data_IF_074327313879
#
_entry.id   IF_074327313879
#
_cell.length_a   1.000
_cell.length_b   1.000
_cell.length_c   1.000
_cell.angle_alpha   90.00
_cell.angle_beta   90.00
_cell.angle_gamma   90.00
#
_symmetry.space_group_name_H-M   'P 1'
#
loop_
_entity.id
_entity.type
_entity.pdbx_description
1 polymer ?
#
# COMPACT_ATOMS: atom_id res chain seq x y z
N UNK A 1 43.78 -12.89 1.57
CA UNK A 1 43.07 -12.63 2.72
C UNK A 1 42.92 -11.16 2.74
N UNK A 2 44.11 -10.47 2.11
CA UNK A 2 43.95 -8.55 2.18
C UNK A 2 43.07 -8.26 1.68
N UNK A 3 42.36 -8.95 0.25
CA UNK A 3 41.41 -8.63 -0.66
C UNK A 3 40.26 -8.31 0.24
N UNK A 4 39.63 -10.00 0.61
CA UNK A 4 38.38 -9.86 1.48
C UNK A 4 37.86 -9.29 2.32
N UNK A 5 39.36 -8.51 3.19
CA UNK A 5 39.24 -7.64 4.53
C UNK A 5 38.86 -6.39 4.11
N UNK A 6 39.12 -5.59 2.90
CA UNK A 6 39.36 -4.67 2.51
C UNK A 6 37.85 -4.42 1.93
N UNK A 7 37.07 -5.45 1.35
CA UNK A 7 36.02 -5.56 0.45
C UNK A 7 34.74 -5.73 1.31
N UNK A 8 35.00 -6.47 2.79
CA UNK A 8 34.56 -6.65 4.27
C UNK A 8 34.55 -4.99 4.80
N UNK A 9 35.45 -4.14 4.79
CA UNK A 9 35.77 -3.12 5.44
C UNK A 9 34.72 -1.92 4.73
N UNK A 10 34.77 -2.34 3.06
CA UNK A 10 33.95 -1.21 2.08
C UNK A 10 32.15 -1.86 2.53
N UNK A 11 32.12 -2.58 2.60
CA UNK A 11 30.43 -3.15 2.76
C UNK A 11 30.84 -2.71 4.13
N UNK A 12 31.18 -2.16 5.24
CA UNK A 12 30.42 -2.14 6.25
C UNK A 12 30.40 -0.98 6.30
N UNK A 13 30.74 -0.14 5.85
CA UNK A 13 30.57 1.14 5.56
C UNK A 13 29.60 1.73 4.45
N UNK A 14 28.82 0.82 3.42
CA UNK A 14 28.17 1.35 2.86
C UNK A 14 26.80 0.51 3.50
N UNK A 15 26.78 -0.57 4.84
CA UNK A 15 25.79 -0.84 5.17
C UNK A 15 25.42 -0.30 6.63
N UNK A 16 26.23 0.51 6.93
CA UNK A 16 26.42 1.74 8.12
C UNK A 16 25.42 3.36 7.96
N UNK A 17 25.91 3.16 6.31
CA UNK A 17 25.53 4.67 5.54
C UNK A 17 24.06 4.26 5.44
N UNK A 18 24.16 3.02 4.16
CA UNK A 18 22.34 2.65 4.01
C UNK A 18 21.51 2.34 5.15
N UNK A 19 21.67 2.01 6.04
CA UNK A 19 20.87 1.70 7.74
C UNK A 19 20.87 2.76 8.03
N UNK A 20 21.82 3.85 8.02
CA UNK A 20 21.15 4.94 8.15
C UNK A 20 20.23 5.53 7.24
N UNK A 21 20.50 5.68 6.24
CA UNK A 21 19.09 6.50 5.23
C UNK A 21 18.18 5.71 4.99
N UNK A 22 18.00 4.27 5.95
CA UNK A 22 17.04 3.73 5.53
C UNK A 22 15.83 4.09 6.99
N UNK A 23 16.27 4.42 8.30
CA UNK A 23 15.76 5.29 9.23
C UNK A 23 15.52 6.17 9.02
N UNK A 24 15.82 7.07 8.17
CA UNK A 24 16.16 8.35 7.86
C UNK A 24 15.08 8.91 7.25
N UNK A 25 14.57 8.00 5.77
CA UNK A 25 13.62 7.44 4.75
C UNK A 25 12.48 7.18 5.24
N UNK A 26 12.35 5.74 6.12
CA UNK A 26 11.20 5.32 6.58
C UNK A 26 11.17 6.42 7.85
N UNK A 27 11.19 7.78 8.66
CA UNK A 27 11.33 8.31 9.87
C UNK A 27 10.80 9.21 9.29
N UNK A 28 11.37 10.19 8.43
CA UNK A 28 10.74 11.05 7.42
C UNK A 28 9.62 10.92 6.51
N UNK A 29 9.21 9.91 6.44
CA UNK A 29 7.82 9.75 5.45
C UNK A 29 6.87 9.89 6.19
N UNK A 30 7.48 9.18 7.47
CA UNK A 30 6.24 9.02 8.46
C UNK A 30 5.98 10.28 9.37
N UNK A 31 6.40 11.74 8.81
CA UNK A 31 6.38 12.58 10.23
C UNK A 31 6.21 14.10 9.01
N UNK A 32 6.21 13.88 7.57
CA UNK A 32 6.29 14.38 6.26
C UNK A 32 7.30 15.31 6.25
N UNK A 33 8.67 15.43 6.71
CA UNK A 33 9.52 16.16 6.76
C UNK A 33 10.07 16.24 5.21
N UNK A 34 9.86 15.11 4.57
CA UNK A 34 10.37 14.51 3.31
C UNK A 34 9.84 14.34 2.49
N UNK A 35 9.57 14.67 1.06
CA UNK A 35 8.96 14.23 0.29
C UNK A 35 8.74 12.83 0.18
N UNK A 36 7.19 12.48 0.38
CA UNK A 36 6.95 11.22 0.45
C UNK A 36 6.65 9.95 -0.53
N UNK A 37 6.83 11.10 -1.97
CA UNK A 37 6.94 10.05 -3.32
C UNK A 37 8.42 9.79 -3.75
N UNK A 38 9.49 10.60 -3.44
CA UNK A 38 10.63 10.17 -3.41
C UNK A 38 11.25 9.30 -2.07
N UNK A 39 10.96 9.95 -1.04
CA UNK A 39 11.03 9.05 0.09
C UNK A 39 10.96 7.45 -0.27
N UNK A 40 9.43 7.41 -0.48
CA UNK A 40 8.89 6.22 -0.31
C UNK A 40 9.85 5.28 -1.38
N UNK A 41 10.23 5.60 -2.66
CA UNK A 41 10.69 4.92 -3.84
C UNK A 41 12.31 4.88 -3.40
N UNK A 42 12.69 5.57 -2.78
CA UNK A 42 14.46 5.52 -2.17
C UNK A 42 14.11 4.25 -0.93
N UNK A 43 13.31 4.80 -0.33
CA UNK A 43 13.17 3.52 1.26
C UNK A 43 12.66 2.08 0.56
N UNK A 44 11.95 1.95 -0.28
CA UNK A 44 10.75 0.42 -0.66
C UNK A 44 11.86 -0.13 -1.61
N UNK A 45 12.53 0.78 -2.42
CA UNK A 45 12.86 0.40 -4.05
C UNK A 45 14.36 -0.44 -3.91
N UNK A 46 15.33 0.86 -3.42
CA UNK A 46 16.65 0.96 -3.26
C UNK A 46 17.34 0.53 -1.95
N UNK A 47 17.12 1.02 -0.82
CA UNK A 47 17.87 0.93 0.15
C UNK A 47 17.26 -0.44 0.90
N UNK A 48 16.63 -1.21 0.33
CA UNK A 48 16.70 -2.73 1.26
C UNK A 48 17.23 -3.64 0.27
N UNK A 49 17.51 -3.20 -1.39
CA UNK A 49 18.61 -4.07 -1.87
C UNK A 49 19.89 -4.05 -1.56
N UNK A 50 20.43 -2.49 -1.38
CA UNK A 50 21.46 -1.90 -0.96
C UNK A 50 22.37 -2.57 0.14
N UNK A 51 21.24 -2.36 1.50
CA UNK A 51 21.60 -2.80 2.44
C UNK A 51 21.64 -4.53 2.48
N UNK A 52 20.61 -5.16 2.01
CA UNK A 52 20.68 -6.76 1.83
C UNK A 52 22.15 -7.32 1.50
N UNK A 53 22.52 -6.75 0.10
CA UNK A 53 23.81 -6.84 -0.31
C UNK A 53 24.92 -6.56 0.94
N UNK A 54 25.31 -5.59 1.12
CA UNK A 54 26.19 -5.40 1.79
C UNK A 54 26.02 -6.02 3.24
N UNK A 55 25.07 -6.22 3.98
CA UNK A 55 24.85 -7.19 4.92
C UNK A 55 25.01 -8.36 4.56
N UNK A 56 25.24 -9.52 3.82
CA UNK A 56 25.60 -10.67 3.11
C UNK A 56 26.76 -11.19 3.05
N UNK A 57 27.24 -9.37 2.37
CA UNK A 57 29.06 -9.47 2.22
C UNK A 57 29.60 -9.47 3.83
N UNK A 58 29.32 -8.61 4.41
CA UNK A 58 29.71 -8.26 5.67
C UNK A 58 29.37 -9.25 6.83
N UNK A 59 28.35 -9.52 7.19
CA UNK A 59 27.72 -10.85 7.92
C UNK A 59 28.29 -12.20 7.44
N UNK A 60 28.43 -12.07 5.94
CA UNK A 60 28.96 -13.30 5.67
C UNK A 60 30.59 -13.68 5.60
N UNK A 61 30.85 -12.63 5.85
CA UNK A 61 32.68 -12.58 5.89
C UNK A 61 32.72 -12.89 7.52
N UNK A 62 32.10 -11.94 8.69
CA UNK A 62 32.19 -12.15 9.70
C UNK A 62 32.09 -13.91 9.92
N UNK A 63 30.98 -14.11 9.74
CA UNK A 63 30.33 -15.34 10.32
C UNK A 63 31.24 -16.80 10.08
N UNK A 64 31.95 -16.24 8.55
CA UNK A 64 33.08 -17.44 8.24
C UNK A 64 34.09 -16.92 8.64
N UNK A 65 34.68 -15.99 9.15
CA UNK A 65 35.61 -15.73 10.37
C UNK A 65 35.57 -16.60 11.71
N UNK A 66 34.16 -16.43 11.92
CA UNK A 66 33.84 -16.80 13.39
C UNK A 66 34.55 -18.45 13.65
N UNK A 67 33.57 -19.15 12.09
CA UNK A 67 33.42 -20.26 12.24
C UNK A 67 35.00 -20.80 12.36
N UNK A 68 35.89 -20.35 11.51
CA UNK A 68 37.43 -20.49 11.28
C UNK A 68 38.32 -20.91 12.60
N UNK A 69 37.88 -19.56 13.31
CA UNK A 69 38.29 -19.48 15.05
C UNK A 69 37.68 -20.67 15.65
N UNK A 70 36.55 -20.89 15.36
CA UNK A 70 36.16 -22.09 16.41
C UNK A 70 36.54 -23.19 15.61
N UNK A 71 37.20 -23.77 14.58
CA UNK A 71 38.06 -24.76 13.64
C UNK A 71 36.50 -25.82 13.77
N UNK A 72 34.69 -25.34 13.22
CA UNK A 72 33.94 -25.65 12.52
C UNK A 72 33.93 -25.56 11.48
N UNK A 73 34.69 -24.46 10.90
CA UNK A 73 34.89 -24.61 9.16
C UNK A 73 34.94 -25.71 7.95
N UNK A 74 34.10 -26.84 8.73
CA UNK A 74 34.11 -27.91 7.89
C UNK A 74 33.39 -27.65 6.28
N UNK A 75 33.11 -28.90 5.83
CA UNK A 75 32.36 -28.73 4.52
C UNK A 75 30.76 -28.84 4.54
N UNK A 76 30.39 -29.75 6.00
CA UNK A 76 28.97 -29.27 5.86
C UNK A 76 28.48 -27.98 6.28
N UNK A 77 29.27 -27.06 7.35
CA UNK A 77 28.72 -25.85 7.84
C UNK A 77 28.95 -24.94 6.57
N UNK A 78 30.29 -25.30 5.73
CA UNK A 78 30.30 -24.56 4.63
C UNK A 78 29.31 -24.51 3.71
N UNK A 79 28.62 -25.57 3.63
CA UNK A 79 27.49 -25.89 2.65
C UNK A 79 25.99 -25.42 2.97
N UNK A 80 26.21 -25.82 4.19
CA UNK A 80 24.76 -24.99 5.13
C UNK A 80 25.24 -23.55 5.02
N UNK A 81 25.67 -23.11 5.62
CA UNK A 81 26.39 -21.39 5.47
C UNK A 81 26.08 -20.41 3.90
N UNK A 82 26.94 -21.63 3.20
CA UNK A 82 26.32 -20.91 1.27
C UNK A 82 24.85 -20.99 1.12
N UNK A 83 24.20 -22.26 1.34
CA UNK A 83 22.76 -22.41 1.24
C UNK A 83 21.99 -21.04 2.21
N UNK A 84 22.37 -20.66 3.32
CA UNK A 84 21.49 -19.97 4.05
C UNK A 84 21.93 -18.47 3.45
N UNK A 85 23.07 -17.55 2.93
CA UNK A 85 23.73 -16.60 2.36
C UNK A 85 22.51 -16.50 1.00
N UNK A 86 22.71 -17.60 0.32
CA UNK A 86 22.18 -17.51 -1.12
C UNK A 86 20.74 -18.00 -1.04
N UNK A 87 20.28 -18.54 -0.24
CA UNK A 87 18.55 -18.64 0.18
C UNK A 87 18.15 -17.01 0.71
N UNK A 88 19.07 -16.45 1.28
CA UNK A 88 18.75 -14.83 2.41
C UNK A 88 18.52 -14.08 1.43
N UNK A 89 19.57 -14.36 0.51
CA UNK A 89 19.48 -13.00 -0.33
C UNK A 89 18.54 -13.06 -1.80
N UNK A 90 18.26 -14.51 -1.87
CA UNK A 90 17.36 -15.04 -2.97
C UNK A 90 15.58 -15.07 -2.63
N UNK A 91 15.79 -15.01 -1.40
CA UNK A 91 14.59 -14.71 -0.67
C UNK A 91 13.61 -13.09 -0.98
N UNK A 92 14.90 -11.82 -1.01
CA UNK A 92 14.56 -10.59 -0.44
C UNK A 92 13.98 -10.63 -2.49
N UNK A 93 14.71 -11.20 -3.46
CA UNK A 93 14.75 -10.83 -4.80
C UNK A 93 13.32 -11.63 -5.35
N UNK A 94 12.83 -12.40 -4.61
CA UNK A 94 11.42 -13.31 -4.87
C UNK A 94 10.44 -12.46 -4.14
N UNK A 95 10.95 -12.12 -2.99
CA UNK A 95 9.62 -10.93 -2.75
C UNK A 95 9.59 -10.28 -3.56
N UNK A 96 10.50 -9.45 -4.15
CA UNK A 96 10.69 -7.72 -4.61
C UNK A 96 10.01 -8.55 -6.09
N UNK A 97 10.07 -9.56 -6.85
CA UNK A 97 9.25 -10.16 -7.83
C UNK A 97 8.21 -10.39 -8.45
N UNK A 98 7.63 -11.50 -6.81
CA UNK A 98 6.84 -12.52 -7.33
C UNK A 98 6.08 -11.81 -6.03
N UNK A 99 5.97 -11.38 -4.96
CA UNK A 99 4.92 -11.50 -3.82
C UNK A 99 4.57 -10.29 -3.88
N UNK A 100 5.33 -9.22 -4.28
CA UNK A 100 4.10 -8.05 -4.53
C UNK A 100 3.40 -7.84 -6.24
N UNK A 101 4.07 -8.77 -7.30
CA UNK A 101 2.95 -8.83 -8.48
C UNK A 101 2.03 -9.12 -7.88
N UNK A 102 1.59 -10.80 -7.85
CA UNK A 102 0.64 -11.70 -7.30
C UNK A 102 -0.51 -11.34 -6.67
N UNK A 103 -0.12 -10.06 -5.53
CA UNK A 103 -1.32 -8.93 -4.89
C UNK A 103 -1.21 -8.14 -5.99
N UNK A 104 -0.69 -7.33 -7.21
CA UNK A 104 -1.90 -6.78 -8.16
C UNK A 104 -2.69 -7.75 -9.16
N UNK A 105 -2.05 -9.11 -9.25
CA UNK A 105 -3.04 -9.37 -10.42
C UNK A 105 -3.76 -9.86 -9.74
N UNK A 106 -3.99 -10.66 -8.06
CA UNK A 106 -5.79 -11.00 -7.61
C UNK A 106 -6.28 -10.41 -7.72
N UNK A 107 -5.87 -8.60 -7.01
CA UNK A 107 -6.56 -7.49 -7.17
C UNK A 107 -7.69 -7.10 -8.62
N UNK A 108 -7.06 -7.30 -9.39
CA UNK A 108 -7.25 -7.30 -10.89
C UNK A 108 -8.77 -8.57 -11.05
N UNK A 109 -8.30 -9.52 -10.82
CA UNK A 109 -8.96 -10.55 -11.25
C UNK A 109 -10.36 -10.41 -10.42
N UNK A 110 -10.16 -10.28 -9.44
CA UNK A 110 -11.55 -9.88 -8.48
C UNK A 110 -12.40 -8.69 -8.55
N UNK A 111 -11.68 -7.86 -8.98
CA UNK A 111 -12.56 -6.56 -10.06
C UNK A 111 -13.16 -7.07 -11.44
N UNK A 112 -12.93 -8.32 -12.17
CA UNK A 112 -13.44 -9.01 -13.22
C UNK A 112 -14.66 -9.78 -13.14
N UNK A 113 -14.49 -10.35 -11.86
CA UNK A 113 -15.85 -11.20 -11.83
C UNK A 113 -17.03 -10.31 -11.32
N UNK A 114 -17.29 -9.53 -10.95
CA UNK A 114 -18.19 -8.43 -10.34
C UNK A 114 -18.97 -7.72 -11.53
N UNK A 115 -18.75 -7.49 -12.65
CA UNK A 115 -19.26 -6.86 -13.87
C UNK A 115 -20.24 -7.80 -14.55
N UNK A 116 -20.12 -9.12 -14.17
CA UNK A 116 -20.62 -9.59 -15.44
C UNK A 116 -21.94 -10.57 -14.89
N UNK A 117 -23.03 -9.53 -14.82
CA UNK A 117 -24.25 -10.48 -14.29
C UNK A 117 -24.98 -9.03 -13.92
N UNK A 118 -25.95 -8.59 -14.92
CA UNK A 118 -27.22 -7.87 -14.62
C UNK A 118 -27.77 -7.34 -15.99
N UNK A 119 -28.70 -7.70 -16.40
CA UNK A 119 -29.98 -7.53 -17.21
C UNK A 119 -29.79 -7.01 -18.93
N UNK A 120 -30.00 -8.47 -19.45
CA UNK A 120 -31.04 -8.09 -20.92
C UNK A 120 -32.56 -7.82 -20.50
N UNK A 121 -33.25 -6.99 -20.89
CA UNK A 121 -34.14 -7.30 -21.78
C UNK A 121 -35.27 -5.47 -21.97
N UNK A 122 -35.38 -5.26 -23.30
CA UNK A 122 -36.03 -5.02 -23.95
C UNK A 122 -37.16 -3.64 -22.67
N UNK A 123 -36.97 -2.10 -24.14
CA UNK A 123 -37.90 -1.14 -24.76
C UNK A 123 -39.33 -1.51 -25.18
N UNK A 124 -40.02 -0.33 -24.67
CA UNK A 124 -40.82 0.32 -25.72
C UNK A 124 -42.06 0.92 -25.33
N UNK A 125 -42.24 1.75 -25.12
CA UNK A 125 -43.67 2.48 -25.21
C UNK A 125 -43.67 4.20 -25.63
N UNK A 126 -43.55 4.80 -26.84
CA UNK A 126 -43.88 6.04 -27.43
C UNK A 126 -45.09 6.78 -26.35
N UNK A 127 -45.05 7.95 -26.66
CA UNK A 127 -45.56 9.11 -27.87
C UNK A 127 -44.97 10.84 -27.32
N UNK A 128 -45.27 11.81 -28.48
CA UNK A 128 -44.72 12.77 -28.75
C UNK A 128 -45.35 13.64 -27.41
N UNK A 129 -45.40 15.11 -27.65
CA UNK A 129 -44.95 15.85 -28.43
C UNK A 129 -44.79 17.40 -27.68
N UNK A 130 -44.18 18.19 -28.58
CA UNK A 130 -43.64 19.94 -28.32
C UNK A 130 -43.31 20.73 -27.51
N UNK A 131 -42.04 21.67 -27.61
CA UNK A 131 -41.88 22.49 -27.02
C UNK A 131 -40.80 23.42 -28.06
N UNK A 132 -40.80 24.67 -27.88
CA UNK A 132 -40.27 25.22 -29.39
C UNK A 132 -38.73 25.70 -27.89
N UNK A 133 -37.90 26.38 -28.70
CA UNK A 133 -36.69 27.57 -28.83
C UNK A 133 -35.66 27.17 -27.78
N UNK A 134 -34.32 27.07 -28.07
CA UNK A 134 -33.18 27.53 -27.43
C UNK A 134 -32.09 26.89 -25.97
N UNK A 135 -31.56 26.39 -26.35
CA UNK A 135 -30.13 26.25 -26.07
C UNK A 135 -29.20 25.58 -26.58
N UNK A 136 -28.30 25.76 -27.99
CA UNK A 136 -27.37 24.94 -28.36
C UNK A 136 -26.21 25.43 -28.10
N UNK A 137 -25.60 24.64 -26.91
CA UNK A 137 -23.98 24.91 -26.84
C UNK A 137 -23.60 23.96 -27.40
N UNK A 138 -22.24 24.62 -28.23
CA UNK A 138 -21.53 23.60 -29.03
C UNK A 138 -20.03 23.50 -28.20
N UNK A 139 -19.80 22.31 -27.47
CA UNK A 139 -18.87 20.91 -27.19
C UNK A 139 -17.74 21.27 -27.83
N UNK A 140 -17.15 21.45 -26.59
CA UNK A 140 -15.73 20.49 -26.68
C UNK A 140 -15.15 19.08 -25.49
N UNK A 141 -15.77 18.23 -25.68
CA UNK A 141 -14.85 16.82 -25.41
C UNK A 141 -13.50 16.66 -24.52
N UNK A 142 -13.72 15.99 -23.18
CA UNK A 142 -13.01 14.96 -22.68
C UNK A 142 -13.39 14.34 -21.37
N UNK A 143 -13.45 13.34 -21.22
CA UNK A 143 -13.18 12.16 -20.78
C UNK A 143 -13.12 12.64 -19.28
N UNK A 144 -14.54 12.63 -18.91
CA UNK A 144 -15.00 12.65 -17.15
C UNK A 144 -16.31 11.96 -16.94
N UNK A 145 -16.80 10.97 -18.33
CA UNK A 145 -18.08 10.99 -17.60
C UNK A 145 -18.42 9.16 -17.60
N UNK A 146 -17.95 8.74 -16.49
CA UNK A 146 -18.59 7.64 -15.73
C UNK A 146 -19.05 7.86 -14.17
N UNK A 147 -19.15 8.78 -13.49
CA UNK A 147 -19.26 9.02 -12.45
C UNK A 147 -20.77 9.84 -12.18
N UNK A 148 -21.93 9.88 -12.79
CA UNK A 148 -23.34 10.31 -12.45
C UNK A 148 -24.33 9.14 -11.07
N UNK A 149 -23.31 9.25 -9.97
CA UNK A 149 -24.53 8.85 -8.44
C UNK A 149 -23.40 8.53 -7.75
N UNK A 150 -22.25 9.06 -7.60
CA UNK A 150 -21.54 8.82 -5.93
C UNK A 150 -22.35 9.82 -4.96
N UNK A 151 -23.02 9.01 -4.11
CA UNK A 151 -23.53 10.15 -2.77
C UNK A 151 -22.37 10.17 -2.29
N UNK A 152 -22.75 12.48 -2.07
CA UNK A 152 -22.08 13.27 -1.61
C UNK A 152 -22.48 13.03 0.26
N UNK A 153 -21.54 13.12 0.61
CA UNK A 153 -21.84 13.46 2.48
C UNK A 153 -20.93 14.73 2.77
N UNK A 154 -21.74 15.18 3.44
CA UNK A 154 -21.30 16.28 4.45
C UNK A 154 -20.90 15.98 5.74
N UNK A 155 -20.44 16.88 6.92
CA UNK A 155 -19.74 16.09 7.57
C UNK A 155 -21.16 15.86 8.59
N UNK A 156 -22.07 16.38 8.42
CA UNK A 156 -23.68 16.49 9.31
C UNK A 156 -24.07 14.86 8.80
N UNK A 157 -24.10 14.96 7.25
CA UNK A 157 -24.37 13.15 7.24
C UNK A 157 -23.78 12.40 7.26
N UNK A 158 -22.90 12.38 7.08
CA UNK A 158 -22.02 11.49 7.46
C UNK A 158 -21.57 10.86 9.09
N UNK A 159 -21.84 11.96 10.08
CA UNK A 159 -22.40 11.40 11.56
C UNK A 159 -23.37 10.80 12.01
N UNK A 160 -24.10 10.53 10.77
CA UNK A 160 -25.36 9.81 11.03
C UNK A 160 -24.71 8.52 10.94
N UNK A 161 -23.85 8.00 10.25
CA UNK A 161 -23.46 6.50 10.12
C UNK A 161 -22.47 6.36 11.23
N UNK A 162 -22.86 6.13 12.18
CA UNK A 162 -21.73 6.49 13.41
C UNK A 162 -21.61 5.01 13.99
N UNK A 163 -22.33 4.03 13.31
CA UNK A 163 -22.03 2.24 13.71
C UNK A 163 -22.86 1.96 15.14
N UNK A 164 -23.77 3.14 15.49
CA UNK A 164 -24.23 2.71 16.52
C UNK A 164 -25.74 2.05 16.63
N UNK A 165 -26.71 1.57 17.67
CA UNK A 165 -28.18 1.23 17.14
C UNK A 165 -28.49 0.57 15.82
N UNK A 166 -27.63 0.34 15.64
CA UNK A 166 -28.01 -0.68 14.29
C UNK A 166 -27.36 -0.13 12.63
N UNK A 167 -26.72 1.41 13.31
CA UNK A 167 -26.52 1.96 11.79
C UNK A 167 -25.29 1.29 11.62
N UNK A 168 -25.43 1.94 10.66
CA UNK A 168 -23.18 1.21 9.77
C UNK A 168 -22.50 2.17 10.11
N UNK A 169 -21.09 1.56 9.83
CA UNK A 169 -20.01 2.54 10.19
C UNK A 169 -18.98 3.14 8.96
N UNK A 170 -19.41 4.41 9.06
CA UNK A 170 -19.06 4.79 7.81
C UNK A 170 -17.69 5.81 8.40
N UNK A 171 -16.79 5.97 7.66
CA UNK A 171 -15.48 7.02 7.75
C UNK A 171 -15.35 7.71 6.49
N UNK A 172 -14.88 8.70 6.94
CA UNK A 172 -14.65 9.19 5.33
C UNK A 172 -12.73 9.54 5.38
N UNK A 173 -12.04 9.45 4.20
CA UNK A 173 -10.37 9.12 4.19
C UNK A 173 -9.93 9.66 2.61
N UNK A 174 -9.21 10.19 2.70
CA UNK A 174 -8.82 11.40 1.53
C UNK A 174 -9.97 11.64 0.66
N UNK A 175 -10.95 12.39 0.98
CA UNK A 175 -12.05 12.43 0.22
C UNK A 175 -13.20 11.84 -0.19
N UNK A 176 -13.33 10.28 0.03
CA UNK A 176 -13.90 8.96 0.24
C UNK A 176 -14.23 8.52 1.34
N UNK A 177 -15.79 8.32 1.26
CA UNK A 177 -16.10 7.47 1.85
C UNK A 177 -16.45 6.00 2.19
N UNK A 178 -15.97 5.31 3.34
CA UNK A 178 -15.89 3.67 3.21
C UNK A 178 -16.61 3.25 4.33
N UNK A 179 -17.45 2.00 3.65
CA UNK A 179 -17.88 1.25 4.65
C UNK A 179 -17.00 0.42 5.93
N UNK A 180 -17.19 0.54 6.68
CA UNK A 180 -16.00 0.06 7.51
C UNK A 180 -16.46 -1.16 8.78
N UNK A 181 -17.74 -1.18 8.47
CA UNK A 181 -18.85 -1.71 10.00
C UNK A 181 -17.96 -2.96 10.49
N UNK A 182 -17.67 -3.62 9.80
CA UNK A 182 -16.83 -4.87 9.86
C UNK A 182 -15.74 -4.78 11.13
N UNK A 183 -15.00 -3.29 10.80
CA UNK A 183 -14.33 -3.43 12.17
C UNK A 183 -14.23 -2.16 13.17
N UNK A 184 -15.26 -1.58 12.69
CA UNK A 184 -15.48 -0.23 13.68
C UNK A 184 -17.09 -0.77 14.85
N UNK A 185 -16.25 -2.14 15.81
CA UNK A 185 -17.35 -2.66 16.93
C UNK A 185 -18.38 -1.23 17.81
N UNK A 186 -19.76 -1.37 17.46
CA UNK A 186 -20.42 -0.34 17.88
C UNK A 186 -19.92 1.21 17.38
N UNK A 187 -19.28 1.49 16.65
CA UNK A 187 -19.05 2.61 16.38
C UNK A 187 -17.70 3.11 16.42
N UNK A 188 -17.08 2.28 17.09
CA UNK A 188 -15.52 2.56 17.30
C UNK A 188 -14.85 1.93 17.04
N UNK A 189 -13.71 2.12 16.52
CA UNK A 189 -12.10 1.44 16.04
C UNK A 189 -11.13 2.13 16.92
N UNK A 190 -10.58 1.58 18.31
CA UNK A 190 -9.48 2.01 19.17
C UNK A 190 -10.39 3.43 19.97
N UNK A 191 -9.53 4.26 19.69
CA UNK A 191 -9.56 5.73 19.73
C UNK A 191 -10.50 5.97 19.25
N UNK A 192 -10.65 5.77 18.12
CA UNK A 192 -11.31 6.17 16.56
C UNK A 192 -13.32 6.14 16.77
N UNK A 193 -13.85 7.18 16.11
CA UNK A 193 -15.01 6.97 15.75
C UNK A 193 -15.65 6.94 14.66
N UNK A 194 -16.76 6.42 14.46
CA UNK A 194 -17.44 6.05 13.12
C UNK A 194 -18.06 7.68 12.52
N UNK A 195 -18.44 8.09 11.35
CA UNK A 195 -19.13 9.12 11.34
C UNK A 195 -18.47 10.10 11.25
N UNK A 196 -17.19 10.44 11.03
CA UNK A 196 -16.27 11.38 10.77
C UNK A 196 -15.36 10.98 9.53
N UNK A 197 -14.77 12.39 9.23
CA UNK A 197 -12.86 12.15 8.36
C UNK A 197 -11.68 12.15 9.63
N UNK A 198 -11.12 11.12 8.89
CA UNK A 198 -10.47 10.43 10.00
C UNK A 198 -9.37 10.24 9.03
N UNK A 199 -8.59 10.87 7.68
CA UNK A 199 -7.79 10.81 6.67
C UNK A 199 -6.14 11.07 8.07
N UNK A 200 -6.02 12.17 8.63
CA UNK A 200 -4.81 12.22 9.27
C UNK A 200 -4.93 11.25 10.58
N UNK A 201 -6.29 10.59 10.99
CA UNK A 201 -5.81 9.21 12.10
C UNK A 201 -5.83 8.31 12.00
N UNK A 202 -6.26 8.03 10.32
CA UNK A 202 -6.05 7.04 9.71
C UNK A 202 -4.39 6.66 9.48
N UNK A 203 -3.51 7.20 8.99
CA UNK A 203 -2.32 7.58 8.20
C UNK A 203 -1.61 7.44 9.58
N UNK A 204 -2.03 7.65 10.45
CA UNK A 204 -1.22 7.76 11.91
C UNK A 204 -0.87 6.12 12.28
N UNK A 205 -1.67 4.90 11.72
CA UNK A 205 -1.79 3.93 11.93
C UNK A 205 -1.75 3.06 10.89
N UNK A 206 -1.96 3.12 9.70
CA UNK A 206 -2.31 2.38 8.84
C UNK A 206 -2.02 3.39 7.18
N UNK A 207 -1.63 2.10 6.02
CA UNK A 207 -1.56 2.94 4.95
C UNK A 207 -2.57 2.81 3.95
N UNK A 208 -2.67 3.24 2.87
CA UNK A 208 -4.04 3.16 2.08
C UNK A 208 -4.76 1.95 1.70
N UNK A 209 -3.24 1.02 1.50
CA UNK A 209 -3.96 -0.27 1.15
C UNK A 209 -4.64 -0.51 2.05
N UNK A 210 -4.57 -0.87 3.21
CA UNK A 210 -5.61 -1.08 4.54
C UNK A 210 -7.09 -0.79 3.83
N UNK A 211 -7.19 -0.18 3.36
CA UNK A 211 -8.95 0.47 2.62
C UNK A 211 -9.18 -0.37 1.59
N UNK A 212 -8.28 -1.03 1.04
CA UNK A 212 -8.80 -1.93 -0.61
C UNK A 212 -9.80 -2.75 -0.52
N UNK A 213 -9.99 -3.39 0.53
CA UNK A 213 -10.94 -4.18 0.93
C UNK A 213 -11.92 -3.87 1.75
N UNK A 214 -12.13 -2.24 1.57
CA UNK A 214 -13.68 -1.93 1.79
C UNK A 214 -14.24 -1.46 1.35
N UNK A 215 -15.56 -1.35 0.66
CA UNK A 215 -16.44 -0.78 -0.17
C UNK A 215 -16.45 0.92 -0.05
N UNK A 216 -16.15 1.21 -1.26
CA UNK A 216 -16.59 2.77 -1.00
C UNK A 216 -18.09 3.29 -1.58
N UNK A 217 -18.87 3.81 -0.75
CA UNK A 217 -19.97 4.45 -0.45
C UNK A 217 -20.64 5.78 -1.24
N UNK A 218 -19.45 6.58 -0.72
CA UNK A 218 -19.82 7.92 -1.19
C UNK A 218 -18.13 8.57 -1.08
N UNK A 219 -18.49 10.25 -1.30
CA UNK A 219 -17.58 11.06 -1.57
C UNK A 219 -18.05 12.41 -0.36
N UNK A 220 -16.68 12.27 0.70
CA UNK A 220 -16.82 13.44 1.44
C UNK A 220 -16.77 14.88 0.88
N UNK A 221 -17.64 15.76 0.85
CA UNK A 221 -17.55 16.91 0.98
C UNK A 221 -17.24 17.98 2.27
N UNK A 222 -16.74 18.89 2.77
CA UNK A 222 -16.87 19.73 2.95
C UNK A 222 -17.90 21.16 3.36
#
# INVERSE_FOLDING_TARGET
MKLLCKIDRFMAWILLFGMTLFFISGYGMTKGIIDSAKSANLHNKYLPIIITVAFVFHAGYATRLAFMRWKWWRWPIKALWLIFFVGFLGSFIYIDQWYEKSQTENNISASTEQAGNDSENQSEATNQQNGDSNIVENNQTSADDELSTVKSFSAEDLSKYDGKNGNPAYVAVDGKVYDLSSVFEEGKHFSHYAGKELTKAFYSYHVAKALAKYPIVGAFRE
#
